data_IF_674619445795
#
_entry.id   IF_674619445795
#
_cell.length_a   1.000
_cell.length_b   1.000
_cell.length_c   1.000
_cell.angle_alpha   90.00
_cell.angle_beta   90.00
_cell.angle_gamma   90.00
#
_symmetry.space_group_name_H-M   'P 1'
#
loop_
_entity.id
_entity.type
_entity.pdbx_description
1 polymer ?
#
# COMPACT_ATOMS: atom_id res chain seq x y z
N UNK A 1 -14.35 -5.07 44.71
CA UNK A 1 -14.17 -3.52 44.36
C UNK A 1 -12.70 -3.55 44.49
N UNK A 2 -11.94 -3.30 43.50
CA UNK A 2 -10.17 -3.08 43.49
C UNK A 2 -10.13 -1.83 44.07
N UNK A 3 -8.86 -1.83 44.68
CA UNK A 3 -8.49 -0.87 45.14
C UNK A 3 -7.52 0.15 44.50
N UNK A 4 -8.13 1.88 44.09
CA UNK A 4 -8.04 2.83 43.09
C UNK A 4 -6.20 3.18 43.31
N UNK A 5 -5.59 2.59 44.64
CA UNK A 5 -4.00 2.66 44.79
C UNK A 5 -3.10 1.73 43.56
N UNK A 6 -3.71 0.80 42.88
CA UNK A 6 -2.60 0.12 41.99
C UNK A 6 -2.69 0.70 40.42
N UNK A 7 -3.36 2.25 40.38
CA UNK A 7 -3.72 2.62 39.14
C UNK A 7 -2.46 3.41 38.85
N UNK A 8 -2.21 3.90 39.73
CA UNK A 8 -0.89 5.28 40.23
C UNK A 8 0.47 4.81 39.50
N UNK A 9 1.10 3.42 39.45
CA UNK A 9 1.98 2.91 39.50
C UNK A 9 2.38 2.95 38.18
N UNK A 10 1.26 2.25 36.92
CA UNK A 10 1.66 2.09 35.84
C UNK A 10 1.68 3.82 34.93
N UNK A 11 1.50 4.77 35.54
CA UNK A 11 2.26 5.77 34.65
C UNK A 11 3.14 6.84 34.90
N UNK A 12 4.02 6.02 35.18
CA UNK A 12 5.57 6.48 35.28
C UNK A 12 6.36 6.02 34.22
N UNK A 13 6.02 5.24 33.34
CA UNK A 13 6.45 5.56 32.26
C UNK A 13 6.74 5.63 30.80
N UNK A 14 5.87 6.53 30.36
CA UNK A 14 6.30 7.53 29.59
C UNK A 14 7.86 8.24 29.86
N UNK A 15 8.37 7.21 29.40
CA UNK A 15 10.16 7.78 28.49
C UNK A 15 9.37 8.63 27.78
N UNK A 16 9.57 9.99 28.07
CA UNK A 16 9.71 10.82 26.31
C UNK A 16 10.47 10.48 25.78
N UNK A 17 10.41 9.78 24.70
CA UNK A 17 11.04 9.61 23.23
C UNK A 17 11.42 10.80 22.85
N UNK A 18 12.06 11.47 23.23
CA UNK A 18 12.84 12.65 22.44
C UNK A 18 12.43 12.29 20.49
N UNK A 19 12.22 12.65 20.09
CA UNK A 19 11.96 12.45 18.25
C UNK A 19 14.07 12.06 18.01
N UNK A 20 14.43 11.08 18.30
CA UNK A 20 15.42 10.92 17.59
C UNK A 20 15.57 11.25 16.23
N UNK A 21 15.92 12.51 16.03
CA UNK A 21 15.69 12.60 14.40
C UNK A 21 16.78 11.91 14.11
N UNK A 22 15.70 10.90 12.16
CA UNK A 22 16.87 10.18 12.07
C UNK A 22 17.48 11.74 10.93
N UNK A 23 18.74 11.17 10.37
CA UNK A 23 19.51 11.36 9.52
C UNK A 23 18.38 11.60 8.29
N UNK A 24 18.77 12.35 7.17
CA UNK A 24 17.98 12.22 6.13
C UNK A 24 18.33 10.91 5.69
N UNK A 25 19.33 10.28 5.22
CA UNK A 25 19.89 9.53 5.23
C UNK A 25 19.08 8.07 5.36
N UNK A 26 19.17 7.92 6.84
CA UNK A 26 18.16 6.92 7.19
C UNK A 26 16.81 6.71 6.97
N UNK A 27 16.07 8.28 6.97
CA UNK A 27 14.88 8.11 6.76
C UNK A 27 14.56 7.29 5.64
N UNK A 28 15.32 8.20 4.55
CA UNK A 28 14.75 7.73 2.78
C UNK A 28 15.14 6.20 2.88
N UNK A 29 16.51 5.46 3.26
CA UNK A 29 16.43 3.97 3.44
C UNK A 29 15.80 3.33 3.92
N UNK A 30 15.00 3.45 4.87
CA UNK A 30 13.50 3.07 5.60
C UNK A 30 12.32 3.49 4.91
N UNK A 31 12.19 4.61 4.33
CA UNK A 31 11.37 4.81 3.29
C UNK A 31 11.48 3.40 1.70
N UNK A 32 12.91 3.91 1.50
CA UNK A 32 12.41 2.62 0.26
C UNK A 32 12.87 1.14 0.77
N UNK A 33 12.92 0.52 2.30
CA UNK A 33 12.84 -0.45 2.47
C UNK A 33 11.59 -0.72 2.24
N UNK A 34 10.24 0.04 3.10
CA UNK A 34 8.80 0.32 2.67
C UNK A 34 8.42 -0.27 1.56
N UNK A 35 9.10 0.18 0.52
CA UNK A 35 8.64 -0.24 -0.96
C UNK A 35 9.04 -1.77 -0.97
N UNK A 36 9.76 -2.71 0.10
CA UNK A 36 9.72 -4.05 -0.33
C UNK A 36 9.29 -4.64 0.50
N UNK A 37 8.27 -3.82 1.43
CA UNK A 37 7.29 -4.27 2.87
C UNK A 37 6.05 -4.49 1.56
N UNK A 38 5.54 -3.40 0.59
CA UNK A 38 4.53 -3.31 -0.25
C UNK A 38 4.56 -4.58 -1.00
N UNK A 39 6.03 -4.86 -1.47
CA UNK A 39 6.12 -5.85 -2.73
C UNK A 39 5.53 -7.35 -2.15
N UNK A 40 6.31 -7.91 -0.99
CA UNK A 40 5.70 -8.87 0.20
C UNK A 40 4.20 -8.73 -0.20
N UNK A 41 3.86 -7.86 0.57
CA UNK A 41 2.64 -8.21 0.89
C UNK A 41 1.33 -8.44 -0.62
N UNK A 42 1.50 -7.70 -1.91
CA UNK A 42 1.39 -7.71 -2.66
C UNK A 42 1.42 -8.68 -3.40
N UNK A 43 2.50 -9.32 -3.35
CA UNK A 43 2.44 -10.86 -3.72
C UNK A 43 1.93 -12.01 -2.63
N UNK A 44 1.78 -12.17 -1.98
CA UNK A 44 1.05 -12.51 -0.86
C UNK A 44 -0.57 -12.23 -1.02
N UNK A 45 -0.93 -11.15 -1.74
CA UNK A 45 -2.43 -10.65 -2.33
C UNK A 45 -2.53 -11.59 -3.60
N UNK A 46 -1.41 -11.28 -4.81
CA UNK A 46 -1.73 -12.21 -5.90
C UNK A 46 -1.67 -13.51 -5.30
N UNK A 47 -1.14 -14.20 -4.55
CA UNK A 47 -1.48 -15.43 -4.00
C UNK A 47 -2.93 -16.03 -3.68
N UNK A 48 -3.15 -15.22 -2.94
CA UNK A 48 -4.47 -14.96 -2.21
C UNK A 48 -5.64 -15.27 -2.98
N UNK A 49 -5.70 -14.17 -4.18
CA UNK A 49 -6.35 -13.85 -5.19
C UNK A 49 -6.46 -14.84 -6.28
N UNK A 50 -5.47 -15.62 -6.77
CA UNK A 50 -4.96 -16.70 -7.68
C UNK A 50 -5.96 -17.80 -6.90
N UNK A 51 -5.56 -18.34 -5.42
CA UNK A 51 -5.92 -19.71 -4.53
C UNK A 51 -7.39 -19.17 -4.55
N UNK A 52 -7.86 -18.75 -4.97
CA UNK A 52 -9.94 -18.04 -4.36
C UNK A 52 -10.53 -18.69 -5.01
N UNK A 53 -11.04 -19.64 -4.81
CA UNK A 53 -12.36 -20.78 -4.91
C UNK A 53 -13.96 -21.04 -4.43
N UNK A 54 -13.98 -19.38 -3.21
CA UNK A 54 -14.85 -19.69 -2.97
C UNK A 54 -14.68 -19.88 -1.26
N UNK A 55 -16.25 -19.76 -0.57
CA UNK A 55 -15.81 -19.82 0.33
C UNK A 55 -15.76 -18.88 1.72
N UNK A 56 -16.02 -19.05 3.07
CA UNK A 56 -15.85 -17.77 3.90
C UNK A 56 -14.65 -17.61 3.97
N UNK A 57 -13.86 -18.62 4.92
CA UNK A 57 -12.48 -18.57 4.66
C UNK A 57 -11.52 -18.25 3.64
N UNK A 58 -11.52 -18.62 2.34
CA UNK A 58 -10.98 -18.03 1.65
C UNK A 58 -11.20 -16.73 1.62
N UNK A 59 -12.59 -15.84 1.27
CA UNK A 59 -12.59 -14.77 1.93
C UNK A 59 -12.19 -13.86 2.57
N UNK A 60 -11.91 -14.47 3.79
CA UNK A 60 -11.32 -13.87 5.49
C UNK A 60 -10.12 -13.90 4.86
N UNK A 61 -9.60 -14.81 4.32
CA UNK A 61 -8.14 -14.53 4.41
C UNK A 61 -7.87 -13.65 3.09
N UNK A 62 -8.30 -13.83 1.73
CA UNK A 62 -8.46 -12.36 0.56
C UNK A 62 -8.42 -11.26 1.21
N UNK A 63 -9.64 -11.10 2.22
CA UNK A 63 -9.97 -9.46 2.73
C UNK A 63 -8.87 -9.20 4.14
N UNK A 64 -8.09 -10.49 4.52
CA UNK A 64 -6.72 -10.02 5.49
C UNK A 64 -5.44 -9.57 4.30
N UNK A 65 -5.85 -10.14 3.62
CA UNK A 65 -4.51 -9.81 2.48
C UNK A 65 -4.49 -8.48 1.74
N UNK A 66 -5.84 -7.85 1.88
CA UNK A 66 -6.08 -6.54 1.21
C UNK A 66 -5.69 -6.00 2.24
N UNK A 67 -5.92 -6.11 3.42
CA UNK A 67 -5.98 -4.96 4.48
C UNK A 67 -4.22 -4.77 4.94
N UNK A 68 -3.41 -5.96 4.72
CA UNK A 68 -2.45 -5.85 5.31
C UNK A 68 -1.27 -5.43 3.98
N UNK A 69 -1.53 -5.28 2.79
CA UNK A 69 -1.16 -4.64 1.54
C UNK A 69 -1.42 -3.17 1.83
N UNK A 70 -2.83 -2.38 1.95
CA UNK A 70 -3.49 -1.33 2.40
C UNK A 70 -2.72 -0.61 3.19
N UNK A 71 -2.05 -1.79 4.58
CA UNK A 71 -1.41 -0.81 5.74
C UNK A 71 -0.37 -1.14 5.43
N UNK A 72 0.83 -1.53 4.60
CA UNK A 72 2.01 -1.17 4.21
C UNK A 72 2.01 -0.19 3.39
N UNK A 73 0.88 -0.05 2.36
CA UNK A 73 0.91 1.06 1.23
C UNK A 73 0.90 2.59 2.58
N UNK A 74 -0.03 2.44 3.65
CA UNK A 74 0.08 3.48 4.53
C UNK A 74 0.81 3.98 5.07
N UNK A 75 1.68 2.64 5.68
CA UNK A 75 2.73 2.91 6.69
C UNK A 75 3.88 3.95 5.62
N UNK A 76 4.05 3.19 4.18
CA UNK A 76 4.72 3.89 3.58
C UNK A 76 4.40 5.39 3.54
N UNK A 77 3.50 5.32 2.75
CA UNK A 77 3.00 6.64 3.03
C UNK A 77 3.14 7.41 4.31
N UNK A 78 2.82 7.53 5.20
CA UNK A 78 3.19 8.01 6.77
C UNK A 78 4.87 8.38 6.77
N UNK A 79 5.84 7.40 6.32
CA UNK A 79 6.90 7.25 6.27
C UNK A 79 7.66 7.74 5.54
N UNK A 80 7.18 8.38 4.25
CA UNK A 80 7.75 9.41 2.76
C UNK A 80 7.10 10.66 3.47
N UNK A 81 5.77 10.71 3.84
CA UNK A 81 5.66 12.48 4.30
C UNK A 81 6.53 12.93 5.20
N UNK A 82 7.14 12.37 5.97
CA UNK A 82 8.69 12.49 7.24
C UNK A 82 9.46 12.97 6.49
N UNK A 83 9.70 12.75 5.06
CA UNK A 83 10.65 13.01 4.41
C UNK A 83 11.23 14.55 3.63
N UNK A 84 11.66 15.37 4.16
CA UNK A 84 11.88 16.32 3.41
C UNK A 84 11.82 16.30 1.46
N UNK A 85 11.64 17.61 0.55
CA UNK A 85 11.91 17.13 -0.56
C UNK A 85 13.50 16.44 -1.19
N UNK A 86 13.30 15.51 -1.88
CA UNK A 86 13.86 14.46 -1.97
C UNK A 86 15.25 15.80 -3.48
N UNK A 87 16.36 15.01 -3.49
CA UNK A 87 17.46 15.47 -4.09
C UNK A 87 17.37 13.88 -5.05
N UNK A 88 18.21 15.20 -6.16
CA UNK A 88 18.32 14.24 -7.35
C UNK A 88 18.50 12.87 -7.25
N UNK A 89 19.44 12.49 -6.14
CA UNK A 89 20.08 11.14 -6.20
C UNK A 89 19.34 10.37 -5.43
N UNK A 90 18.26 10.87 -4.35
CA UNK A 90 17.32 10.34 -3.74
C UNK A 90 16.26 10.07 -4.76
N UNK A 91 15.91 10.94 -5.20
CA UNK A 91 14.87 10.61 -6.36
C UNK A 91 15.41 9.48 -7.08
N UNK A 92 16.22 9.35 -7.23
CA UNK A 92 16.54 7.91 -8.40
C UNK A 92 16.96 7.35 -7.78
N UNK A 93 17.42 6.40 -6.57
CA UNK A 93 17.34 5.89 -5.97
C UNK A 93 15.50 5.23 -5.42
N UNK A 94 15.13 6.10 -5.06
CA UNK A 94 13.78 5.87 -4.92
C UNK A 94 12.91 4.88 -6.12
N UNK A 95 13.02 6.38 -7.51
CA UNK A 95 12.65 5.68 -8.36
C UNK A 95 12.41 3.74 -9.20
N UNK A 96 13.98 4.04 -8.88
CA UNK A 96 14.79 2.40 -9.26
C UNK A 96 14.00 1.26 -8.66
N UNK A 97 13.70 1.52 -7.42
CA UNK A 97 13.63 0.86 -5.95
C UNK A 97 11.54 0.57 -6.98
N UNK A 98 10.85 2.14 -6.66
CA UNK A 98 9.11 1.98 -7.40
C UNK A 98 10.02 1.01 -8.46
N UNK A 99 10.08 1.20 -9.54
CA UNK A 99 10.21 0.27 -10.94
C UNK A 99 10.16 -0.82 -10.49
N UNK A 100 11.35 -1.60 -9.43
CA UNK A 100 11.16 -2.99 -9.02
C UNK A 100 9.21 -2.95 -8.89
N UNK A 101 8.98 -2.31 -8.45
CA UNK A 101 7.83 -2.66 -7.84
C UNK A 101 6.61 -2.53 -8.67
N UNK A 102 6.55 -2.19 -9.38
CA UNK A 102 5.63 -2.07 -10.58
C UNK A 102 5.66 -3.79 -11.07
N UNK A 103 6.14 -4.24 -11.41
CA UNK A 103 5.79 -5.66 -12.21
C UNK A 103 4.74 -6.37 -11.20
N UNK A 104 5.09 -6.04 -10.16
CA UNK A 104 4.43 -6.96 -8.54
C UNK A 104 2.99 -5.94 -8.25
N UNK A 105 2.93 -4.75 -8.69
CA UNK A 105 1.49 -3.92 -8.46
C UNK A 105 0.61 -4.68 -10.11
N UNK A 106 1.10 -4.65 -10.90
CA UNK A 106 1.07 -5.09 -12.30
C UNK A 106 0.17 -6.63 -12.05
N UNK A 107 1.12 -7.33 -11.48
CA UNK A 107 0.73 -8.55 -11.44
C UNK A 107 -0.49 -9.52 -10.54
N UNK A 108 -0.63 -8.35 -9.18
CA UNK A 108 -1.80 -8.44 -8.96
C UNK A 108 -2.88 -7.96 -9.26
N UNK A 109 -3.09 -6.96 -9.56
CA UNK A 109 -3.99 -6.08 -10.46
C UNK A 109 -4.50 -7.24 -11.57
N UNK A 110 -4.00 -7.84 -12.46
CA UNK A 110 -4.18 -8.84 -13.91
C UNK A 110 -4.91 -9.79 -13.05
N UNK A 111 -4.29 -10.55 -11.77
CA UNK A 111 -4.95 -11.44 -11.13
C UNK A 111 -6.05 -11.32 -10.78
N UNK A 112 -6.41 -10.53 -9.71
CA UNK A 112 -7.59 -9.45 -9.86
C UNK A 112 -8.67 -9.51 -10.53
N UNK A 113 -8.41 -8.83 -11.35
CA UNK A 113 -9.29 -9.27 -13.32
C UNK A 113 -9.32 -10.43 -13.77
N UNK A 114 -8.49 -11.35 -13.73
CA UNK A 114 -8.52 -12.69 -13.89
C UNK A 114 -9.96 -13.48 -13.38
N UNK A 115 -10.17 -12.82 -12.14
CA UNK A 115 -11.14 -13.52 -11.33
C UNK A 115 -12.44 -12.99 -10.82
N UNK A 116 -12.30 -11.93 -12.08
CA UNK A 116 -13.72 -11.11 -11.77
C UNK A 116 -15.18 -11.95 -12.08
N UNK A 117 -14.91 -12.75 -12.99
CA UNK A 117 -15.95 -13.53 -13.47
C UNK A 117 -16.60 -14.59 -12.28
N UNK A 118 -15.19 -14.58 -11.35
CA UNK A 118 -15.50 -16.35 -10.24
C UNK A 118 -16.24 -14.97 -9.35
N UNK A 119 -15.68 -13.60 -8.72
CA UNK A 119 -16.35 -13.06 -8.09
C UNK A 119 -17.69 -13.17 -8.45
N UNK A 120 -18.31 -12.25 -9.89
CA UNK A 120 -19.78 -12.24 -10.07
C UNK A 120 -20.36 -13.60 -9.85
N UNK A 121 -20.67 -14.83 -10.25
CA UNK A 121 -20.91 -15.89 -9.83
C UNK A 121 -20.79 -16.69 -8.64
N UNK A 122 -19.80 -16.14 -8.09
CA UNK A 122 -20.10 -15.98 -6.40
C UNK A 122 -21.38 -14.98 -5.63
N UNK A 123 -21.27 -13.85 -6.33
CA UNK A 123 -21.85 -12.99 -5.67
C UNK A 123 -21.17 -11.76 -4.50
N UNK A 124 -20.19 -11.96 -5.23
CA UNK A 124 -18.82 -11.13 -4.10
C UNK A 124 -18.36 -10.38 -4.90
N UNK A 125 -18.60 -9.51 -6.18
CA UNK A 125 -18.18 -8.37 -6.84
C UNK A 125 -18.61 -7.47 -5.90
N UNK A 126 -19.64 -7.10 -5.35
CA UNK A 126 -19.50 -5.40 -4.55
C UNK A 126 -18.41 -5.78 -3.08
N UNK A 127 -18.17 -6.72 -3.20
CA UNK A 127 -17.61 -6.96 -1.75
C UNK A 127 -15.92 -6.73 -2.54
N UNK A 128 -15.34 -7.43 -3.12
CA UNK A 128 -14.20 -6.93 -3.89
C UNK A 128 -13.75 -5.96 -4.26
N UNK A 129 -15.18 -5.18 -4.94
CA UNK A 129 -15.20 -3.71 -5.24
C UNK A 129 -14.80 -2.65 -4.25
N UNK A 130 -14.97 -2.78 -2.78
CA UNK A 130 -15.42 -2.27 -1.73
C UNK A 130 -13.40 -2.32 -1.59
N UNK A 131 -12.98 -3.56 -1.10
CA UNK A 131 -11.81 -3.89 -0.90
C UNK A 131 -10.56 -3.40 -1.82
N UNK A 132 -10.74 -3.39 -3.05
CA UNK A 132 -9.92 -2.99 -4.34
C UNK A 132 -10.21 -1.15 -4.15
N UNK A 133 -11.35 -1.05 -3.92
CA UNK A 133 -11.53 0.50 -3.67
C UNK A 133 -10.30 1.26 -2.69
N UNK A 134 -10.59 0.40 -1.78
CA UNK A 134 -9.32 1.14 -0.23
C UNK A 134 -7.90 1.11 -0.79
N UNK A 135 -7.71 -0.61 -1.55
CA UNK A 135 -6.20 -0.27 -1.74
C UNK A 135 -5.63 0.66 -3.03
N UNK A 136 -6.68 1.64 -3.98
CA UNK A 136 -6.85 2.42 -4.87
C UNK A 136 -6.49 3.82 -3.75
N UNK A 137 -7.23 4.00 -2.87
CA UNK A 137 -7.60 5.18 -2.06
C UNK A 137 -6.06 5.33 -1.42
N UNK A 138 -5.39 4.12 -1.18
CA UNK A 138 -3.97 4.20 -0.20
C UNK A 138 -2.83 4.36 -1.35
N UNK A 139 -3.48 3.88 -2.65
CA UNK A 139 -2.20 3.75 -3.33
C UNK A 139 -2.00 5.37 -3.90
N UNK A 140 -3.16 6.38 -4.11
CA UNK A 140 -3.22 7.67 -4.72
C UNK A 140 -3.07 8.23 -3.65
N UNK A 141 -3.50 7.95 -2.69
CA UNK A 141 -2.27 8.70 -1.13
C UNK A 141 -1.00 8.77 -1.38
N UNK A 142 -0.54 7.40 -1.75
CA UNK A 142 0.91 7.28 -1.71
C UNK A 142 1.60 8.22 -2.38
N UNK A 143 1.05 8.04 -3.96
CA UNK A 143 1.27 9.00 -5.60
C UNK A 143 1.10 10.16 -5.30
N UNK A 144 0.49 10.90 -4.30
CA UNK A 144 0.25 12.16 -4.18
C UNK A 144 1.21 12.65 -2.75
N UNK A 145 1.52 11.96 -1.76
CA UNK A 145 2.54 12.42 -1.08
C UNK A 145 3.91 12.20 -1.74
N UNK A 146 4.54 11.26 -2.35
CA UNK A 146 5.21 11.12 -3.29
C UNK A 146 5.75 12.40 -4.26
N UNK A 147 4.77 12.93 -5.07
CA UNK A 147 4.58 14.19 -6.28
C UNK A 147 4.99 15.37 -4.87
N UNK A 148 4.53 15.68 -3.94
CA UNK A 148 4.90 16.40 -2.93
C UNK A 148 6.11 16.62 -2.48
N UNK A 149 7.13 15.04 -2.22
CA UNK A 149 8.60 15.26 -2.36
C UNK A 149 9.45 15.33 -3.69
N UNK A 150 9.02 15.59 -4.98
CA UNK A 150 9.30 15.74 -6.36
C UNK A 150 9.66 16.96 -6.75
N UNK A 151 10.58 17.14 -7.74
CA UNK A 151 10.95 18.50 -8.76
C UNK A 151 9.67 18.04 -9.38
N UNK A 152 9.31 19.32 -10.63
CA UNK A 152 8.22 19.17 -11.35
C UNK A 152 9.11 18.23 -12.54
N UNK A 153 9.82 18.29 -12.77
CA UNK A 153 10.70 17.45 -13.74
C UNK A 153 10.43 15.70 -13.58
N UNK A 154 10.25 15.52 -12.31
CA UNK A 154 10.34 14.16 -11.76
C UNK A 154 9.30 13.85 -11.42
N UNK A 155 7.92 15.01 -11.51
CA UNK A 155 6.82 14.30 -11.27
C UNK A 155 6.13 13.78 -13.10
N UNK A 156 6.93 14.76 -14.46
CA UNK A 156 6.26 13.99 -15.38
C UNK A 156 7.03 12.59 -15.47
N UNK A 157 7.98 12.92 -15.20
CA UNK A 157 8.71 10.98 -15.59
C UNK A 157 7.98 10.26 -14.81
N UNK A 158 7.97 10.59 -13.40
CA UNK A 158 6.52 9.39 -12.29
C UNK A 158 5.29 8.87 -13.20
N UNK A 159 4.75 10.54 -13.79
CA UNK A 159 3.28 10.37 -14.67
C UNK A 159 3.40 8.98 -15.57
N UNK A 160 4.47 9.83 -16.41
CA UNK A 160 4.92 8.41 -17.38
C UNK A 160 5.09 7.16 -17.03
N UNK A 161 5.54 7.16 -16.48
CA UNK A 161 6.32 5.35 -15.75
C UNK A 161 4.91 4.80 -14.77
N UNK A 162 3.90 5.33 -14.31
CA UNK A 162 2.91 5.04 -13.77
C UNK A 162 1.42 5.00 -14.76
N UNK A 163 1.55 5.58 -16.23
CA UNK A 163 0.49 5.08 -16.99
C UNK A 163 -0.30 3.81 -16.91
N UNK A 164 0.82 2.63 -17.20
CA UNK A 164 -0.07 1.51 -17.62
C UNK A 164 -0.45 1.10 -16.03
N UNK A 165 0.14 1.72 -15.09
CA UNK A 165 -0.59 0.71 -13.69
C UNK A 165 -1.80 2.04 -13.77
N UNK A 166 -1.31 2.81 -13.73
CA UNK A 166 -3.11 4.12 -13.82
C UNK A 166 -4.28 3.72 -14.58
N UNK A 167 -3.96 3.05 -16.12
CA UNK A 167 -4.58 2.37 -16.93
C UNK A 167 -5.16 0.97 -16.35
N UNK A 168 -4.51 0.21 -15.64
CA UNK A 168 -4.69 -0.97 -15.34
C UNK A 168 -5.85 -0.75 -14.06
N UNK A 169 -5.66 -0.34 -13.48
CA UNK A 169 -6.53 0.57 -11.61
C UNK A 169 -7.44 0.30 -12.21
N UNK A 170 -7.74 1.56 -13.29
CA UNK A 170 -9.10 1.68 -13.63
C UNK A 170 -9.77 0.58 -14.32
N UNK A 171 -9.36 -0.14 -15.28
CA UNK A 171 -9.80 -1.02 -16.73
C UNK A 171 -10.39 -2.35 -14.84
N UNK A 172 -9.33 -2.40 -14.01
CA UNK A 172 -9.88 -3.76 -12.85
C UNK A 172 -11.24 -3.29 -12.09
N UNK A 173 -10.89 -1.83 -11.72
CA UNK A 173 -12.24 -1.69 -11.21
C UNK A 173 -13.40 -1.52 -11.98
N UNK A 174 -13.88 -0.55 -12.71
CA UNK A 174 -14.44 -0.65 -13.86
C UNK A 174 -14.97 -2.46 -14.05
N UNK A 175 -14.15 -3.48 -14.26
CA UNK A 175 -14.75 -4.54 -14.28
C UNK A 175 -15.52 -5.24 -13.06
N UNK A 176 -14.78 -4.41 -12.00
CA UNK A 176 -15.47 -5.27 -10.49
C UNK A 176 -16.85 -4.35 -10.10
N UNK A 177 -16.95 -3.50 -10.46
CA UNK A 177 -18.21 -2.44 -10.70
C UNK A 177 -19.63 -3.01 -11.35
N UNK A 178 -19.31 -3.21 -13.03
CA UNK A 178 -19.87 -3.74 -13.96
C UNK A 178 -21.20 -4.85 -13.42
N UNK A 179 -22.36 -4.72 -13.70
CA UNK A 179 -23.68 -5.53 -13.10
C UNK A 179 -23.09 -7.16 -13.81
#
# INVERSE_FOLDING_TARGET
MLPKRLLTILLASLTSLAPVSASPHTALSHSVSQLGSIQSHLSLLTEALDSYNGGVWGLLTLANRVNNAQSAIRGARLNLDQLPVLSGDDFENWAGSYEKLQPVILGALKTAHGKTDHFHKLGLKPVVAALVQGLIDERNGYKKTIEGKMSRENITAMVAHNEEVDKTVKFVFEALESV
#
